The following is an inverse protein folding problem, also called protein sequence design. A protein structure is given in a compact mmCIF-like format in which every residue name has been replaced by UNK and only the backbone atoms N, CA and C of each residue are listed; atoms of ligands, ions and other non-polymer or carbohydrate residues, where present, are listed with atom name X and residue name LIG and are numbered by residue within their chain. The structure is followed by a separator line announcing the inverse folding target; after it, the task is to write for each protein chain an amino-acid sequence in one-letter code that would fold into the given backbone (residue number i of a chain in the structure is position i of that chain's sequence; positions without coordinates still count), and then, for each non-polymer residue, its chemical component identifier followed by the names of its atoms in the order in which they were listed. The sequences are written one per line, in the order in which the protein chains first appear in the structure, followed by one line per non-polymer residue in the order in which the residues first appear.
data_IF_573816938844
#
_entry.id   IF_573816938844
#
_cell.length_a   1.000
_cell.length_b   1.000
_cell.length_c   1.000
_cell.angle_alpha   90.00
_cell.angle_beta   90.00
_cell.angle_gamma   90.00
#
_symmetry.space_group_name_H-M   'P 1'
#
loop_
_entity.id
_entity.type
_entity.pdbx_description
1 polymer ?
#
# COMPACT_ATOMS: atom_id res chain seq x y z
N UNK A 1 -22.11 -9.12 -12.62
CA UNK A 1 -21.57 -8.40 -12.08
C UNK A 1 -21.74 -8.44 -11.35
N UNK A 2 -20.06 -8.17 -10.79
CA UNK A 2 -19.39 -8.15 -9.58
C UNK A 2 -19.37 -6.72 -8.86
N UNK A 3 -19.95 -6.73 -7.29
CA UNK A 3 -19.99 -5.12 -6.72
C UNK A 3 -19.16 -5.74 -5.78
N UNK A 4 -17.61 -4.88 -5.34
CA UNK A 4 -17.10 -4.91 -4.09
C UNK A 4 -17.80 -4.37 -2.97
N UNK A 5 -17.74 -5.63 -2.14
CA UNK A 5 -18.82 -5.45 -0.89
C UNK A 5 -17.40 -5.77 0.22
N UNK A 6 -17.42 -4.99 1.24
CA UNK A 6 -16.60 -4.99 2.34
C UNK A 6 -15.25 -4.03 2.15
N UNK A 7 -14.75 -4.21 3.43
CA UNK A 7 -13.06 -3.33 3.36
C UNK A 7 -12.00 -3.74 2.60
N UNK A 8 -11.45 -3.17 1.89
CA UNK A 8 -10.13 -3.71 1.10
C UNK A 8 -9.28 -4.49 1.55
N UNK A 9 -8.55 -5.67 1.53
CA UNK A 9 -7.97 -6.35 2.23
C UNK A 9 -7.01 -6.70 1.68
N UNK A 10 -6.46 -6.45 0.22
CA UNK A 10 -5.61 -6.95 -0.60
C UNK A 10 -5.36 -5.57 -1.36
N UNK A 11 -3.91 -5.38 -1.31
CA UNK A 11 -2.99 -4.26 -2.04
C UNK A 11 -2.12 -4.63 -3.07
N UNK A 12 -1.65 -3.85 -3.69
CA UNK A 12 -0.52 -4.65 -4.91
C UNK A 12 -0.14 -3.09 -5.35
N UNK A 13 1.23 -3.06 -5.48
CA UNK A 13 1.88 -2.05 -6.13
C UNK A 13 1.63 -2.06 -7.88
N UNK A 14 1.46 -0.86 -8.17
CA UNK A 14 0.92 -0.86 -9.60
C UNK A 14 2.56 -1.02 -10.03
N UNK A 15 2.45 -1.54 -11.08
CA UNK A 15 3.88 -1.73 -11.58
C UNK A 15 4.04 -0.64 -12.84
N UNK A 16 3.24 -0.29 -13.26
CA UNK A 16 3.61 0.95 -14.09
C UNK A 16 4.06 2.10 -13.22
N UNK A 17 3.71 2.72 -12.19
CA UNK A 17 3.74 3.77 -11.79
C UNK A 17 5.18 4.30 -11.13
N UNK A 18 5.94 5.24 -11.77
CA UNK A 18 7.29 5.79 -11.94
C UNK A 18 7.23 6.32 -10.87
N UNK A 19 8.38 6.86 -10.45
CA UNK A 19 8.77 7.62 -9.00
C UNK A 19 7.88 9.06 -8.80
N UNK A 20 6.78 8.80 -7.92
CA UNK A 20 5.36 9.92 -7.22
C UNK A 20 6.06 10.11 -6.25
N UNK A 21 6.67 12.12 -5.73
CA UNK A 21 7.27 12.18 -5.01
C UNK A 21 6.00 12.18 -4.11
N UNK A 22 5.51 11.52 -2.70
CA UNK A 22 5.13 11.49 -1.77
C UNK A 22 5.35 12.80 -0.44
N UNK A 23 4.36 13.15 -0.33
CA UNK A 23 4.74 14.92 0.88
C UNK A 23 4.42 14.00 2.34
N UNK A 24 3.86 12.97 2.26
CA UNK A 24 3.77 12.02 3.99
C UNK A 24 5.19 11.27 4.12
N UNK A 25 6.05 11.85 5.25
CA UNK A 25 7.09 11.05 5.39
C UNK A 25 6.51 9.48 6.09
N UNK A 26 5.34 9.19 6.44
CA UNK A 26 5.10 8.08 6.70
C UNK A 26 4.59 6.87 5.72
N UNK A 27 4.14 7.84 4.66
CA UNK A 27 3.54 7.01 3.47
C UNK A 27 4.80 6.57 2.46
N UNK A 28 5.63 7.42 2.83
CA UNK A 28 7.20 7.40 1.98
C UNK A 28 7.91 6.15 2.50
N UNK A 29 7.83 6.12 3.53
CA UNK A 29 8.11 4.64 4.94
C UNK A 29 7.84 3.55 4.50
N UNK A 30 5.95 3.63 4.72
CA UNK A 30 5.25 2.38 4.15
C UNK A 30 5.45 2.07 2.85
N UNK A 31 6.13 2.96 1.65
CA UNK A 31 6.42 2.13 0.41
C UNK A 31 7.85 1.59 0.44
N UNK A 32 8.87 2.05 1.12
CA UNK A 32 9.61 1.05 1.06
C UNK A 32 9.89 0.27 1.90
N UNK A 33 9.00 0.12 2.97
CA UNK A 33 8.68 -1.50 3.69
C UNK A 33 7.97 -2.34 2.35
N UNK A 34 6.43 -1.83 1.75
CA UNK A 34 6.26 -2.70 1.09
C UNK A 34 7.22 -3.15 -0.01
N UNK A 35 8.41 -1.79 -0.46
CA UNK A 35 8.81 -2.13 -1.92
C UNK A 35 10.06 -3.20 -1.55
N UNK A 36 10.74 -3.52 -0.10
CA UNK A 36 11.48 -4.52 0.19
C UNK A 36 10.88 -5.42 0.35
N UNK A 37 9.25 -5.53 1.27
CA UNK A 37 9.30 -7.36 1.27
C UNK A 37 8.28 -7.76 0.50
N UNK A 38 7.29 -6.99 -0.20
CA UNK A 38 6.28 -7.38 -1.15
C UNK A 38 6.88 -6.90 -3.00
N UNK A 39 7.78 -6.05 -3.03
CA UNK A 39 7.89 -5.16 -4.37
C UNK A 39 6.59 -5.02 -5.41
N UNK A 40 5.97 -6.28 -6.27
CA UNK A 40 5.08 -5.54 -7.18
C UNK A 40 4.27 -6.67 -6.74
N UNK A 41 4.28 -7.94 -5.93
CA UNK A 41 3.53 -8.56 -5.55
C UNK A 41 2.48 -8.02 -4.80
N UNK A 42 0.94 -8.88 -4.47
CA UNK A 42 0.23 -8.30 -4.12
C UNK A 42 0.62 -8.62 -2.35
N UNK A 43 0.15 -8.35 -1.58
CA UNK A 43 0.07 -8.24 0.33
C UNK A 43 -1.58 -7.88 0.58
N UNK A 44 -1.41 -8.08 2.17
CA UNK A 44 -2.86 -8.05 2.91
C UNK A 44 -2.44 -6.61 3.85
N UNK A 45 -3.33 -6.18 4.58
CA UNK A 45 -3.32 -5.65 5.87
C UNK A 45 -2.76 -6.31 7.04
N UNK A 46 -2.96 -7.69 6.90
CA UNK A 46 -2.27 -8.56 8.04
C UNK A 46 -0.60 -8.91 8.04
N UNK A 47 -0.19 -8.58 6.60
CA UNK A 47 1.00 -8.88 6.52
C UNK A 47 2.24 -7.65 7.11
N UNK A 48 1.40 -6.50 6.55
CA UNK A 48 1.78 -5.33 7.30
C UNK A 48 1.95 -5.45 9.03
N UNK A 49 0.96 -5.90 9.58
CA UNK A 49 1.08 -5.82 11.16
C UNK A 49 2.16 -6.61 11.23
N UNK A 50 2.40 -8.20 10.45
CA UNK A 50 3.35 -9.39 10.62
C UNK A 50 4.39 -8.72 11.30
N UNK A 51 4.93 -7.86 10.36
CA UNK A 51 6.19 -6.44 9.67
C UNK A 51 6.50 -5.88 10.87
N UNK A 52 5.12 -4.96 12.18
CA UNK A 52 5.16 -4.12 12.98
C UNK A 52 5.12 -2.95 12.42
N UNK A 53 4.63 -2.59 11.21
CA UNK A 53 3.65 -1.72 10.84
C UNK A 53 2.80 -1.26 11.81
N UNK A 54 3.06 0.15 12.58
CA UNK A 54 1.30 0.47 13.41
C UNK A 54 0.75 2.06 12.65
N UNK A 55 -0.22 2.11 13.05
CA UNK A 55 -0.83 3.26 12.24
C UNK A 55 -0.59 3.59 10.45
N UNK A 56 -0.59 2.61 9.86
CA UNK A 56 -0.82 2.84 8.60
C UNK A 56 -1.37 2.75 7.69
N UNK A 57 -2.71 2.63 8.32
CA UNK A 57 -3.81 3.21 7.35
C UNK A 57 -3.96 4.05 6.71
N UNK A 58 -3.86 5.38 7.37
CA UNK A 58 -3.69 6.34 6.39
C UNK A 58 -2.66 7.00 5.69
N UNK A 59 -1.63 6.14 5.70
CA UNK A 59 -0.25 6.14 4.72
C UNK A 59 -1.05 4.92 3.16
N UNK A 60 -1.38 4.50 3.83
CA UNK A 60 -1.75 3.18 3.01
C UNK A 60 -3.13 3.48 2.11
N UNK A 61 -4.04 4.73 2.97
CA UNK A 61 -4.90 5.41 1.63
C UNK A 61 -4.41 6.39 1.26
N UNK A 62 -3.46 6.86 1.36
CA UNK A 62 -2.60 8.20 0.86
C UNK A 62 -1.85 7.06 -0.51
N UNK A 63 -0.90 6.33 -0.14
CA UNK A 63 -0.44 5.66 -1.48
C UNK A 63 -1.99 4.83 -2.56
N UNK A 64 -2.81 4.89 -2.25
CA UNK A 64 -3.84 4.12 -2.76
C UNK A 64 -4.85 5.44 -3.75
N UNK A 65 -4.69 6.47 -2.90
CA UNK A 65 -5.35 8.05 -3.59
C UNK A 65 -4.26 8.46 -4.53
N UNK A 66 -2.60 7.95 -4.20
CA UNK A 66 -1.71 8.51 -5.40
C UNK A 66 -1.56 7.24 -6.50
N UNK A 67 -2.33 6.53 -6.63
CA UNK A 67 -2.70 5.18 -7.50
C UNK A 67 -1.33 4.29 -7.38
N UNK A 68 -0.36 4.74 -6.57
CA UNK A 68 0.99 3.52 -6.16
C UNK A 68 0.44 2.37 -6.06
N UNK A 69 -0.64 2.24 -5.34
CA UNK A 69 -1.50 0.80 -5.16
C UNK A 69 -2.51 0.88 -5.31
N UNK A 70 -3.05 -0.59 -5.36
CA UNK A 70 -4.70 -0.72 -5.32
C UNK A 70 -4.76 -2.20 -5.04
#
# INVERSE_FOLDING_TARGET
YVREDLECSHYMKNFDVGHIPLRLPRAKQLLGTINKHFSTLAFCRRYLDRLGETKYLMALKNLSDAGIVQ
#
